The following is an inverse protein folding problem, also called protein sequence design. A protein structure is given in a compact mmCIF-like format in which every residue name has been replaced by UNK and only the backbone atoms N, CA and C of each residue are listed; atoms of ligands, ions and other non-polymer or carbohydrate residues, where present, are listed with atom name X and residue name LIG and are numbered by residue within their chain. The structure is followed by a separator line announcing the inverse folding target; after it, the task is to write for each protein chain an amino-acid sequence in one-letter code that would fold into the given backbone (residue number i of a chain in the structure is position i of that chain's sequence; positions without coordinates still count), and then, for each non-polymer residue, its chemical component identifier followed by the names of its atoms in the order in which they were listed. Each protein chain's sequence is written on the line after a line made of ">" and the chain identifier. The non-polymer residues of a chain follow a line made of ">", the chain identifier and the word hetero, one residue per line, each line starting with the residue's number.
data_IF_642290335402
#
_entry.id   IF_642290335402
#
_cell.length_a   1.000
_cell.length_b   1.000
_cell.length_c   1.000
_cell.angle_alpha   90.00
_cell.angle_beta   90.00
_cell.angle_gamma   90.00
#
_symmetry.space_group_name_H-M   'P 1'
#
loop_
_entity.id
_entity.type
_entity.pdbx_description
1 polymer ?
#
# COMPACT_ATOMS: atom_id res chain seq x y z
N UNK A 1 -52.89 -14.77 -10.31
CA UNK A 1 -52.17 -16.74 -10.33
C UNK A 1 -50.09 -16.12 -10.09
N UNK A 2 -50.40 -16.71 -8.22
CA UNK A 2 -48.68 -16.32 -8.45
C UNK A 2 -48.05 -16.76 -9.16
N UNK A 3 -47.05 -16.63 -9.94
CA UNK A 3 -46.03 -17.36 -10.82
C UNK A 3 -44.99 -17.76 -9.65
N UNK A 4 -44.70 -18.52 -9.26
CA UNK A 4 -43.57 -19.52 -8.05
C UNK A 4 -42.43 -19.74 -8.58
N UNK A 5 -41.22 -19.54 -8.08
CA UNK A 5 -39.95 -19.80 -9.36
C UNK A 5 -39.87 -21.40 -9.24
N UNK A 6 -39.36 -21.29 -10.02
CA UNK A 6 -39.40 -23.15 -10.18
C UNK A 6 -37.38 -23.67 -9.04
N UNK A 7 -37.86 -24.70 -8.80
CA UNK A 7 -36.96 -25.31 -8.11
C UNK A 7 -35.59 -25.20 -8.57
N UNK A 8 -35.98 -25.82 -9.70
CA UNK A 8 -35.13 -26.29 -11.22
C UNK A 8 -34.13 -25.15 -11.68
N UNK A 9 -35.04 -24.12 -11.77
CA UNK A 9 -34.67 -22.79 -12.15
C UNK A 9 -33.61 -21.76 -11.09
N UNK A 10 -33.86 -22.08 -9.79
CA UNK A 10 -33.14 -21.79 -9.10
C UNK A 10 -31.53 -22.22 -9.09
N UNK A 11 -31.51 -23.52 -9.26
CA UNK A 11 -30.56 -24.34 -8.83
C UNK A 11 -28.93 -24.29 -9.99
N UNK A 12 -29.87 -24.19 -11.63
CA UNK A 12 -29.28 -23.80 -12.81
C UNK A 12 -28.68 -22.58 -12.37
N UNK A 13 -29.68 -21.57 -12.15
CA UNK A 13 -29.02 -19.97 -11.93
C UNK A 13 -27.46 -20.15 -10.91
N UNK A 14 -27.82 -20.94 -9.53
CA UNK A 14 -26.59 -20.92 -8.46
C UNK A 14 -25.74 -21.87 -8.98
N UNK A 15 -25.91 -22.69 -10.18
CA UNK A 15 -24.62 -23.58 -10.94
C UNK A 15 -23.88 -22.61 -11.63
N UNK A 16 -24.56 -21.64 -12.39
CA UNK A 16 -23.96 -20.48 -12.97
C UNK A 16 -22.90 -19.78 -12.43
N UNK A 17 -23.84 -19.38 -11.57
CA UNK A 17 -22.87 -18.15 -10.56
C UNK A 17 -21.86 -18.88 -9.61
N UNK A 18 -22.04 -20.15 -9.48
CA UNK A 18 -20.76 -20.74 -8.78
C UNK A 18 -19.14 -20.36 -9.98
N UNK A 19 -19.53 -21.14 -11.05
CA UNK A 19 -18.82 -21.24 -12.26
C UNK A 19 -18.23 -19.48 -12.45
N UNK A 20 -19.01 -18.60 -12.44
CA UNK A 20 -18.61 -17.31 -12.38
C UNK A 20 -17.73 -16.78 -11.53
N UNK A 21 -18.27 -17.18 -9.90
CA UNK A 21 -17.27 -16.64 -8.63
C UNK A 21 -16.05 -17.40 -8.67
N UNK A 22 -16.05 -18.54 -9.44
CA UNK A 22 -14.63 -19.08 -9.28
C UNK A 22 -13.73 -18.42 -10.58
N UNK A 23 -14.02 -18.09 -10.99
CA UNK A 23 -12.88 -16.82 -11.87
C UNK A 23 -12.25 -16.01 -11.47
N UNK A 24 -13.97 -15.46 -11.06
CA UNK A 24 -13.61 -13.82 -10.30
C UNK A 24 -12.96 -13.48 -8.82
N UNK A 25 -12.78 -15.03 -7.89
CA UNK A 25 -12.00 -14.95 -6.52
C UNK A 25 -10.45 -14.70 -7.20
N UNK A 26 -10.01 -15.48 -8.17
CA UNK A 26 -8.76 -15.65 -8.18
C UNK A 26 -8.13 -14.46 -9.14
N UNK A 27 -8.99 -13.80 -10.10
CA UNK A 27 -9.08 -12.56 -10.50
C UNK A 27 -8.64 -11.39 -9.39
N UNK A 28 -9.46 -11.55 -8.38
CA UNK A 28 -9.56 -10.53 -7.62
C UNK A 28 -8.73 -10.65 -6.17
N UNK A 29 -8.00 -11.34 -6.24
CA UNK A 29 -6.47 -11.90 -5.51
C UNK A 29 -5.60 -10.82 -5.98
N UNK A 30 -5.43 -11.18 -6.99
CA UNK A 30 -4.24 -10.59 -7.49
C UNK A 30 -4.07 -8.72 -7.83
N UNK A 31 -5.81 -8.72 -8.00
CA UNK A 31 -5.97 -7.20 -8.10
C UNK A 31 -5.85 -6.81 -6.98
N UNK A 32 -5.91 -7.38 -5.85
CA UNK A 32 -5.69 -6.63 -4.65
C UNK A 32 -3.97 -6.67 -4.44
N UNK A 33 -3.15 -7.64 -4.30
CA UNK A 33 -1.84 -7.55 -3.98
C UNK A 33 -1.34 -6.46 -5.09
N UNK A 34 -1.61 -6.01 -5.91
CA UNK A 34 -1.93 -5.17 -6.74
C UNK A 34 -2.19 -3.82 -6.29
N UNK A 35 -3.17 -3.55 -5.82
CA UNK A 35 -3.67 -2.33 -5.34
C UNK A 35 -3.00 -2.42 -3.76
N UNK A 36 -2.65 -3.23 -3.28
CA UNK A 36 -1.74 -2.77 -1.92
C UNK A 36 0.07 -2.22 -2.35
N UNK A 37 0.17 -3.29 -2.97
CA UNK A 37 1.17 -2.52 -4.04
C UNK A 37 1.31 -1.07 -4.25
N UNK A 38 0.46 -0.66 -5.19
CA UNK A 38 0.30 0.62 -5.39
C UNK A 38 0.25 1.72 -4.26
N UNK A 39 -0.69 1.08 -3.26
CA UNK A 39 -0.77 2.31 -1.72
C UNK A 39 0.43 1.92 -1.14
N UNK A 40 1.18 1.06 -0.85
CA UNK A 40 2.16 1.16 -0.55
C UNK A 40 3.52 1.58 -0.67
N UNK A 41 3.75 1.64 -2.41
CA UNK A 41 4.34 2.68 -3.16
C UNK A 41 4.12 3.82 -3.30
N UNK A 42 2.80 4.35 -2.84
CA UNK A 42 2.50 5.81 -3.27
C UNK A 42 2.62 6.71 -1.17
N UNK A 43 2.47 5.74 -0.64
CA UNK A 43 3.06 6.07 1.18
C UNK A 43 4.38 6.25 1.03
N UNK A 44 5.11 5.48 0.53
CA UNK A 44 6.80 5.44 0.28
C UNK A 44 7.19 6.33 -0.07
N UNK A 45 6.15 7.53 -1.64
CA UNK A 45 6.66 8.68 -2.33
C UNK A 45 6.23 9.67 -1.26
N UNK A 46 5.13 9.43 -0.84
CA UNK A 46 4.29 10.67 0.36
C UNK A 46 5.82 10.79 1.34
N UNK A 47 6.44 10.19 2.09
CA UNK A 47 7.58 9.54 3.27
C UNK A 47 8.39 10.58 2.50
N UNK A 48 9.30 10.05 1.75
CA UNK A 48 10.27 10.48 0.80
C UNK A 48 10.27 12.02 0.49
N UNK A 49 9.20 12.79 0.15
CA UNK A 49 8.67 14.06 -0.06
C UNK A 49 8.53 14.52 1.13
N UNK A 50 7.89 14.29 1.93
CA UNK A 50 8.01 14.45 3.89
C UNK A 50 9.23 14.86 4.20
N UNK A 51 9.60 13.82 3.62
CA UNK A 51 11.31 13.62 4.44
C UNK A 51 12.32 15.13 3.45
N UNK A 52 12.12 15.00 2.40
CA UNK A 52 12.74 15.69 1.97
C UNK A 52 12.20 17.68 2.03
N UNK A 53 11.54 17.88 1.94
CA UNK A 53 10.68 19.14 3.06
C UNK A 53 11.48 19.39 4.06
N UNK A 54 11.53 18.15 5.27
CA UNK A 54 11.68 18.12 6.62
C UNK A 54 13.62 18.93 6.41
N UNK A 55 14.20 18.01 5.65
CA UNK A 55 15.69 18.31 5.12
C UNK A 55 15.59 19.87 4.74
N UNK A 56 14.79 20.45 3.70
CA UNK A 56 15.01 21.68 3.17
C UNK A 56 14.79 22.95 4.57
N UNK A 57 13.99 22.53 5.51
CA UNK A 57 13.57 23.33 6.73
C UNK A 57 14.84 23.23 7.88
N UNK A 58 15.24 21.99 7.64
CA UNK A 58 16.65 21.43 8.48
C UNK A 58 17.96 21.94 8.35
N UNK A 59 18.15 22.47 7.39
CA UNK A 59 19.56 22.39 7.01
C UNK A 59 20.52 21.76 5.73
N UNK A 60 19.21 21.15 4.63
CA UNK A 60 19.59 20.08 3.08
C UNK A 60 20.44 18.76 3.77
N UNK A 61 20.96 18.83 4.63
CA UNK A 61 21.70 17.31 5.07
C UNK A 61 21.01 16.18 6.59
N UNK A 62 20.32 17.06 7.16
CA UNK A 62 19.62 16.97 7.68
C UNK A 62 18.17 15.77 7.77
N UNK A 63 18.14 14.57 7.76
CA UNK A 63 17.09 14.10 7.81
C UNK A 63 16.57 13.55 8.84
N UNK A 64 14.54 13.43 8.72
CA UNK A 64 14.16 12.90 10.08
C UNK A 64 14.98 11.77 10.88
N UNK A 65 14.82 11.65 12.18
CA UNK A 65 15.49 10.95 12.73
C UNK A 65 14.44 10.04 13.57
N UNK A 66 13.16 10.00 13.29
CA UNK A 66 11.93 9.09 13.49
C UNK A 66 10.64 9.71 12.83
N UNK A 67 9.90 8.42 12.71
CA UNK A 67 8.38 9.02 11.76
C UNK A 67 7.69 9.73 12.84
N UNK A 68 7.89 10.50 13.81
CA UNK A 68 7.20 11.55 14.28
C UNK A 68 7.78 13.40 14.16
N UNK A 69 8.79 12.99 13.48
CA UNK A 69 9.68 14.24 12.84
C UNK A 69 9.14 14.82 11.60
N UNK A 70 8.17 13.50 10.99
CA UNK A 70 7.77 13.94 10.04
C UNK A 70 6.21 13.92 10.02
N UNK A 71 5.64 14.28 11.14
CA UNK A 71 4.26 14.02 11.32
C UNK A 71 3.73 15.75 10.83
N UNK A 72 4.52 16.73 10.71
CA UNK A 72 3.87 18.03 10.43
C UNK A 72 3.91 18.31 8.85
N UNK A 73 4.77 17.29 8.23
CA UNK A 73 4.74 17.00 7.07
C UNK A 73 3.71 15.55 6.00
N UNK A 74 3.56 14.53 7.04
CA UNK A 74 2.29 14.13 6.36
C UNK A 74 0.74 14.11 6.61
N UNK A 75 -0.16 13.58 6.11
CA UNK A 75 -1.42 13.51 6.20
C UNK A 75 -2.06 11.86 6.88
N UNK A 76 -2.25 11.89 8.06
CA UNK A 76 -3.05 10.79 8.56
C UNK A 76 -2.62 9.76 9.14
N UNK A 77 -1.16 9.69 9.51
CA UNK A 77 -0.16 9.58 10.14
C UNK A 77 -0.13 8.75 11.86
N UNK A 78 -0.84 9.66 12.31
CA UNK A 78 -0.65 9.72 13.78
C UNK A 78 0.55 9.38 14.61
N UNK A 79 1.59 9.96 14.33
CA UNK A 79 2.55 9.90 15.08
C UNK A 79 4.25 8.82 14.59
N UNK A 80 2.96 7.67 14.10
CA UNK A 80 3.25 6.78 13.19
C UNK A 80 3.71 6.27 11.63
N UNK A 81 3.65 7.18 11.10
CA UNK A 81 3.28 7.45 10.06
C UNK A 81 1.91 6.30 9.34
N UNK A 82 1.90 6.59 7.97
CA UNK A 82 0.79 5.45 7.24
C UNK A 82 1.14 4.16 7.72
N UNK A 83 -0.24 2.93 7.62
CA UNK A 83 0.27 1.65 7.13
C UNK A 83 0.32 1.21 6.30
N UNK A 84 1.12 0.29 6.24
CA UNK A 84 0.52 -0.20 4.74
C UNK A 84 0.28 -1.49 4.64
N UNK A 85 -0.81 -1.47 3.79
CA UNK A 85 -2.08 -2.51 3.77
C UNK A 85 -2.27 -3.84 4.05
N UNK A 86 -0.42 -4.37 3.41
CA UNK A 86 0.04 -5.32 2.89
C UNK A 86 0.60 -6.34 4.37
N UNK A 87 0.46 -4.98 5.44
CA UNK A 87 0.90 -5.37 6.89
C UNK A 87 2.75 -5.38 7.16
N UNK A 88 2.82 -4.65 6.43
CA UNK A 88 4.06 -3.79 6.82
C UNK A 88 4.55 -2.60 8.04
N UNK A 89 5.65 -2.34 7.73
CA UNK A 89 6.12 -0.89 8.83
C UNK A 89 6.68 0.56 8.07
N UNK A 90 7.00 0.81 7.90
CA UNK A 90 8.05 2.13 6.97
C UNK A 90 8.68 2.41 7.82
N UNK A 91 9.68 2.50 8.08
CA UNK A 91 11.18 2.39 8.02
C UNK A 91 11.75 3.88 7.74
N UNK A 92 12.52 4.69 8.08
CA UNK A 92 13.54 5.97 7.65
C UNK A 92 14.59 5.09 7.41
N UNK A 93 15.50 5.39 6.66
CA UNK A 93 17.07 5.24 6.38
C UNK A 93 17.30 6.14 6.73
N UNK A 94 18.74 6.46 7.83
CA UNK A 94 19.13 7.61 8.65
C UNK A 94 20.29 7.98 8.20
N UNK A 95 20.77 7.22 6.44
CA UNK A 95 21.61 7.58 5.84
C UNK A 95 21.80 8.54 5.00
N UNK A 96 23.56 9.07 5.30
CA UNK A 96 23.36 10.55 4.54
C UNK A 96 22.37 11.18 2.98
N UNK A 97 21.85 10.20 2.68
CA UNK A 97 21.15 10.42 1.43
C UNK A 97 19.50 10.36 2.00
N UNK A 98 19.22 10.32 2.88
CA UNK A 98 17.35 10.16 3.15
C UNK A 98 17.24 8.77 2.48
N UNK A 99 16.50 8.05 2.92
CA UNK A 99 15.19 6.91 2.34
C UNK A 99 14.10 6.85 3.32
N UNK A 100 12.97 5.78 2.60
CA UNK A 100 11.89 5.50 3.11
C UNK A 100 12.10 4.00 2.39
N UNK A 101 11.78 2.72 3.90
CA UNK A 101 11.80 1.84 3.44
C UNK A 101 10.77 0.75 3.73
N UNK A 102 10.13 -0.47 3.02
CA UNK A 102 8.67 -0.83 4.19
C UNK A 102 9.24 -2.22 4.09
N UNK A 103 9.17 -3.17 5.48
CA UNK A 103 10.21 -3.97 5.85
C UNK A 103 8.98 -5.57 5.31
N UNK A 104 8.17 -5.10 4.95
CA UNK A 104 7.14 -6.43 4.27
C UNK A 104 7.95 -6.82 3.37
N UNK A 105 8.22 -8.13 3.19
CA UNK A 105 9.33 -8.47 1.89
C UNK A 105 8.32 -9.89 2.03
N UNK A 106 7.51 -9.93 1.78
CA UNK A 106 6.31 -11.60 1.10
C UNK A 106 5.54 -11.13 -0.09
N UNK A 107 5.83 -11.43 -1.18
CA UNK A 107 4.76 -11.60 -2.23
C UNK A 107 4.87 -10.69 -3.15
N UNK A 108 5.72 -9.23 -2.53
CA UNK A 108 5.91 -8.18 -3.64
C UNK A 108 6.82 -7.10 -2.69
N UNK A 109 8.04 -7.12 -3.33
CA UNK A 109 8.45 -6.00 -2.37
C UNK A 109 7.94 -4.67 -2.92
N UNK A 110 7.47 -4.15 -1.66
CA UNK A 110 7.04 -2.47 -1.62
C UNK A 110 8.07 -1.85 -1.72
N UNK A 111 8.94 -2.43 -1.77
CA UNK A 111 10.91 -1.37 -2.65
C UNK A 111 10.98 -0.47 -1.08
N UNK A 112 11.78 0.61 -1.75
CA UNK A 112 12.53 1.57 -1.37
C UNK A 112 12.81 3.13 -2.01
N UNK A 113 12.39 4.26 -1.28
CA UNK A 113 12.84 5.38 -2.08
C UNK A 113 14.41 5.73 -1.14
N UNK A 114 15.11 6.06 -2.22
CA UNK A 114 16.85 6.23 -1.30
C UNK A 114 17.39 7.59 -1.96
N UNK A 115 17.74 8.45 -1.64
CA UNK A 115 18.01 9.41 -2.44
C UNK A 115 17.18 10.12 -3.11
N UNK A 116 15.85 9.63 -3.27
CA UNK A 116 14.81 10.20 -4.28
C UNK A 116 14.84 9.18 -5.74
N UNK A 117 15.32 8.07 -5.02
CA UNK A 117 15.56 6.65 -6.38
C UNK A 117 14.31 5.66 -5.68
N UNK A 118 13.05 5.74 -6.79
CA UNK A 118 12.07 4.66 -6.21
C UNK A 118 12.85 3.22 -6.90
N UNK A 119 13.02 2.12 -5.95
CA UNK A 119 13.60 1.05 -6.43
C UNK A 119 12.47 0.04 -7.03
N UNK A 120 11.23 0.55 -7.65
CA UNK A 120 10.28 0.22 -8.52
C UNK A 120 10.52 0.57 -10.08
N UNK A 121 10.78 1.88 -9.98
CA UNK A 121 11.17 1.94 -11.55
C UNK A 121 12.10 1.72 -12.26
#
# INVERSE_FOLDING_TARGET
>A
MNRGFSLVELIVVLAVLAVLSSIASAKLRNMRDEAEAASCRTNLANLATAEQIYATHHGYINFAGSMSDLEPYITGGGGNGPVCPSGGEYILDFDRRGGVQCTWTERQAHGSVSDGIKSWE
#
